data_IF_257695944967
#
_entry.id   IF_257695944967
#
_cell.length_a   1.000
_cell.length_b   1.000
_cell.length_c   1.000
_cell.angle_alpha   90.00
_cell.angle_beta   90.00
_cell.angle_gamma   90.00
#
_symmetry.space_group_name_H-M   'P 1'
#
loop_
_entity.id
_entity.type
_entity.pdbx_description
1 polymer ?
#
# COMPACT_ATOMS: atom_id res chain seq x y z
N UNK A 1 11.76 -12.95 9.93
CA UNK A 1 10.76 -12.37 9.53
C UNK A 1 9.91 -12.50 11.09
N UNK A 2 9.94 -11.99 12.21
CA UNK A 2 9.45 -12.10 13.62
C UNK A 2 8.56 -13.13 14.04
N UNK A 3 9.16 -13.27 14.87
CA UNK A 3 8.23 -14.82 15.59
C UNK A 3 7.08 -14.75 16.03
N UNK A 4 6.20 -13.64 15.70
CA UNK A 4 4.77 -12.99 16.20
C UNK A 4 3.59 -13.93 15.54
N UNK A 5 2.85 -14.26 16.52
CA UNK A 5 1.63 -14.94 15.81
C UNK A 5 0.75 -13.71 14.50
N UNK A 6 0.24 -14.07 13.43
CA UNK A 6 -1.18 -13.27 12.90
C UNK A 6 -1.77 -12.59 13.49
N UNK A 7 -2.25 -13.36 14.81
CA UNK A 7 -2.88 -13.04 15.30
C UNK A 7 -2.45 -12.00 16.53
N UNK A 8 -1.76 -11.88 16.93
CA UNK A 8 -1.39 -10.88 17.98
C UNK A 8 -0.47 -9.81 16.94
N UNK A 9 -0.17 -9.66 15.96
CA UNK A 9 0.28 -8.75 14.72
C UNK A 9 -1.36 -7.96 14.52
N UNK A 10 -2.70 -8.49 14.52
CA UNK A 10 -3.95 -8.00 14.29
C UNK A 10 -4.11 -7.46 15.65
N UNK A 11 -3.72 -7.72 16.78
CA UNK A 11 -4.67 -7.08 17.80
C UNK A 11 -3.25 -5.96 18.04
N UNK A 12 -2.48 -5.99 17.62
CA UNK A 12 -1.48 -4.55 17.67
C UNK A 12 -2.25 -3.62 16.26
N UNK A 13 -2.30 -4.32 15.43
CA UNK A 13 -3.08 -3.02 14.71
C UNK A 13 -4.28 -2.63 15.14
N UNK A 14 -5.25 -3.22 15.84
CA UNK A 14 -6.33 -2.90 16.53
C UNK A 14 -7.27 -3.58 14.69
N UNK A 15 -7.18 -4.41 13.97
CA UNK A 15 -8.13 -4.94 13.10
C UNK A 15 -7.87 -6.60 13.19
N UNK A 16 -8.96 -6.87 12.31
CA UNK A 16 -9.16 -8.68 12.13
C UNK A 16 -8.40 -8.75 11.66
N UNK A 17 -7.47 -10.48 12.14
CA UNK A 17 -6.95 -11.38 11.73
C UNK A 17 -6.66 -11.36 9.76
N UNK A 18 -8.35 -11.29 9.15
CA UNK A 18 -8.77 -11.67 8.28
C UNK A 18 -8.15 -10.13 7.50
N UNK A 19 -8.60 -9.07 8.02
CA UNK A 19 -8.29 -7.72 7.56
C UNK A 19 -6.73 -7.34 7.43
N UNK A 20 -5.86 -8.49 7.98
CA UNK A 20 -4.15 -7.64 8.11
C UNK A 20 -3.93 -9.35 7.34
N UNK A 21 -3.99 -10.28 6.93
CA UNK A 21 -3.84 -11.44 6.22
C UNK A 21 -3.78 -10.77 4.50
N UNK A 22 -4.90 -9.78 4.71
CA UNK A 22 -5.45 -9.53 2.98
C UNK A 22 -4.04 -8.25 2.21
N UNK A 23 -3.43 -7.54 2.71
CA UNK A 23 -2.49 -7.07 2.71
C UNK A 23 -1.16 -7.68 2.19
N UNK A 24 -1.08 -8.33 3.14
CA UNK A 24 0.10 -9.57 3.35
C UNK A 24 0.38 -10.51 2.34
N UNK A 25 -1.14 -10.88 1.81
CA UNK A 25 -1.06 -11.44 0.53
C UNK A 25 -1.19 -10.92 -0.58
N UNK A 26 -0.93 -9.64 -0.67
CA UNK A 26 -1.57 -8.56 -2.12
C UNK A 26 -2.83 -8.27 -2.70
N UNK A 27 -3.80 -8.64 -1.40
CA UNK A 27 -5.19 -8.52 -1.62
C UNK A 27 -5.68 -7.30 -1.96
N UNK A 28 -6.11 -6.92 -2.91
CA UNK A 28 -6.30 -5.01 -3.07
C UNK A 28 -7.86 -5.26 -2.72
N UNK A 29 -8.51 -6.18 -1.90
CA UNK A 29 -10.24 -5.81 -1.18
C UNK A 29 -9.87 -5.24 -0.66
N UNK A 30 -8.23 -4.61 0.45
CA UNK A 30 -8.83 -4.04 1.55
C UNK A 30 -8.72 -2.51 0.98
N UNK A 31 -9.66 -1.57 2.07
CA UNK A 31 -9.57 -0.06 1.98
C UNK A 31 -7.81 0.51 1.85
N UNK A 32 -8.09 1.72 0.99
CA UNK A 32 -6.65 2.29 1.35
C UNK A 32 -6.51 2.84 2.69
N UNK A 33 -7.45 3.64 3.62
CA UNK A 33 -7.46 3.78 4.66
C UNK A 33 -7.25 2.76 5.84
N UNK A 34 -7.63 1.66 5.93
CA UNK A 34 -6.91 0.20 6.50
C UNK A 34 -5.78 0.01 6.59
N UNK A 35 -4.95 0.17 5.32
CA UNK A 35 -3.67 -0.22 4.67
C UNK A 35 -2.93 0.66 5.87
N UNK A 36 -2.90 1.96 5.02
CA UNK A 36 -2.61 3.02 5.70
C UNK A 36 -2.27 3.03 7.19
N UNK A 37 -3.86 2.35 7.97
CA UNK A 37 -3.40 2.72 9.51
C UNK A 37 -2.65 1.38 10.05
N UNK A 38 -2.79 0.43 9.55
CA UNK A 38 -1.84 -1.32 10.03
C UNK A 38 -0.68 -0.66 9.66
N UNK A 39 -0.10 0.29 8.38
CA UNK A 39 1.05 0.70 8.29
C UNK A 39 1.72 2.02 9.16
N UNK A 40 0.86 2.95 9.82
CA UNK A 40 1.53 3.62 10.44
C UNK A 40 1.45 3.06 11.79
N UNK A 41 0.67 1.71 12.27
CA UNK A 41 0.71 0.98 13.62
C UNK A 41 2.15 0.51 13.52
N UNK A 42 2.92 0.29 12.66
CA UNK A 42 3.98 -0.57 11.98
C UNK A 42 5.19 0.89 12.47
N UNK A 43 4.75 1.98 11.82
CA UNK A 43 5.60 2.46 11.27
C UNK A 43 6.81 2.23 10.66
N UNK A 44 5.85 1.82 9.21
CA UNK A 44 6.26 1.46 7.97
C UNK A 44 5.72 2.17 6.94
N UNK A 45 5.43 3.52 7.27
CA UNK A 45 4.79 4.55 6.26
C UNK A 45 5.74 5.05 5.13
N UNK A 46 6.68 5.16 5.56
CA UNK A 46 8.00 5.72 4.58
C UNK A 46 8.05 4.47 3.52
N UNK A 47 8.02 3.11 3.48
CA UNK A 47 8.22 2.33 2.90
C UNK A 47 7.07 2.49 1.65
N UNK A 48 5.61 2.98 1.96
CA UNK A 48 4.97 3.06 0.83
C UNK A 48 5.48 4.67 -0.18
N UNK A 49 6.17 5.26 0.29
CA UNK A 49 6.70 6.34 -0.78
C UNK A 49 7.64 5.41 -2.01
N UNK A 50 8.40 4.86 -1.49
CA UNK A 50 9.09 3.91 -2.61
C UNK A 50 8.19 2.57 -3.36
N UNK A 51 6.95 2.42 -2.67
CA UNK A 51 5.90 1.09 -3.07
C UNK A 51 5.51 1.92 -4.13
N UNK A 52 4.84 3.01 -3.90
CA UNK A 52 4.42 4.09 -4.79
C UNK A 52 4.91 4.61 -5.92
N UNK A 53 6.05 4.94 -6.00
CA UNK A 53 7.41 5.42 -6.84
C UNK A 53 7.33 4.69 -8.10
N UNK A 54 6.62 4.99 -9.39
CA UNK A 54 6.67 4.34 -10.49
C UNK A 54 8.06 3.71 -10.85
N UNK A 55 9.20 4.42 -10.77
CA UNK A 55 10.37 4.13 -11.05
C UNK A 55 11.55 3.10 -10.33
N UNK A 56 10.74 2.58 -9.37
CA UNK A 56 11.11 2.04 -8.20
C UNK A 56 10.36 0.09 -8.96
N UNK A 57 9.77 0.24 -9.92
CA UNK A 57 9.37 -0.95 -9.92
C UNK A 57 9.11 -0.84 -11.87
N UNK A 58 9.05 -2.38 -12.46
CA UNK A 58 9.45 -2.71 -13.78
C UNK A 58 8.40 -2.33 -14.73
N UNK A 59 7.03 -2.49 -13.75
CA UNK A 59 5.56 -2.24 -14.10
C UNK A 59 5.74 -0.85 -14.52
N UNK A 60 5.76 -0.26 -13.19
CA UNK A 60 5.93 1.46 -13.32
C UNK A 60 6.35 2.35 -14.26
N UNK A 61 7.27 1.73 -14.17
CA UNK A 61 8.52 2.36 -15.42
C UNK A 61 8.06 2.14 -16.89
N UNK A 62 7.46 1.34 -17.17
CA UNK A 62 6.97 0.74 -18.35
C UNK A 62 5.64 1.98 -18.75
N UNK A 63 5.00 1.91 -17.35
CA UNK A 63 3.75 2.93 -17.68
C UNK A 63 4.50 4.20 -17.38
N UNK A 64 5.02 4.75 -16.60
CA UNK A 64 5.57 6.18 -16.78
C UNK A 64 6.43 6.95 -18.48
N UNK A 65 6.62 5.68 -18.87
CA UNK A 65 7.58 6.30 -20.46
C UNK A 65 6.01 5.69 -21.29
N UNK A 66 4.63 5.28 -20.82
CA UNK A 66 4.10 5.45 -21.85
C UNK A 66 3.25 7.61 -21.94
N UNK A 67 2.94 7.49 -23.31
CA UNK A 67 2.60 9.03 -23.36
C UNK A 67 1.68 9.15 -22.15
N UNK A 68 1.27 10.11 -20.93
CA UNK A 68 0.71 10.32 -19.96
C UNK A 68 -0.24 11.24 -21.50
N UNK A 69 -1.94 10.78 -20.57
CA UNK A 69 -2.69 12.47 -21.51
C UNK A 69 -2.47 13.46 -20.64
N UNK A 70 -2.63 14.57 -21.49
CA UNK A 70 -2.23 15.91 -20.76
C UNK A 70 -3.32 16.16 -19.92
N UNK A 71 -2.91 16.81 -18.95
CA UNK A 71 -4.06 17.01 -17.53
C UNK A 71 -4.66 18.04 -18.46
N UNK A 72 -5.93 17.85 -18.78
CA UNK A 72 -7.00 18.84 -18.67
C UNK A 72 -6.93 19.86 -17.89
N UNK A 73 -6.36 21.23 -18.79
CA UNK A 73 -6.86 22.50 -17.98
C UNK A 73 -8.06 23.06 -18.44
N UNK A 74 -8.69 23.08 -17.34
CA UNK A 74 -10.18 23.77 -17.63
C UNK A 74 -9.99 25.35 -17.58
N UNK A 75 -9.81 25.83 -19.23
CA UNK A 75 -9.77 26.91 -19.83
C UNK A 75 -10.88 27.41 -18.50
N UNK A 76 -10.88 28.51 -17.43
CA UNK A 76 -12.35 29.20 -16.72
C UNK A 76 -12.56 30.26 -17.77
#
# INVERSE_FOLDING_TARGET
MQGLKSEELADMAGVSRSTLSRPENGDASVSLATLLDVCNTFVVTDRIIDAVDPYETDCGRARASQGLPQRVRRLT
#
